data_IF_586153174142
#
_entry.id   IF_586153174142
#
_cell.length_a   1.000
_cell.length_b   1.000
_cell.length_c   1.000
_cell.angle_alpha   90.00
_cell.angle_beta   90.00
_cell.angle_gamma   90.00
#
_symmetry.space_group_name_H-M   'P 1'
#
loop_
_entity.id
_entity.type
_entity.pdbx_description
1 polymer ?
#
# COMPACT_ATOMS: atom_id res chain seq x y z
N UNK A 1 -41.95 -13.72 -0.61
CA UNK A 1 -40.16 -14.31 -0.84
C UNK A 1 -39.22 -13.00 -1.09
N UNK A 2 -39.34 -12.27 -1.77
CA UNK A 2 -37.94 -11.08 -2.15
C UNK A 2 -38.37 -10.06 -1.07
N UNK A 3 -39.67 -9.46 -0.76
CA UNK A 3 -39.77 -8.71 0.10
C UNK A 3 -39.39 -8.56 1.25
N UNK A 4 -40.28 -9.98 1.34
CA UNK A 4 -39.94 -11.04 2.99
C UNK A 4 -38.29 -10.44 3.12
N UNK A 5 -37.15 -11.26 1.61
CA UNK A 5 -35.81 -11.41 2.23
C UNK A 5 -35.27 -9.87 2.21
N UNK A 6 -35.93 -8.86 1.61
CA UNK A 6 -34.99 -7.63 1.79
C UNK A 6 -35.75 -7.24 3.71
N UNK A 7 -36.62 -7.33 3.58
CA UNK A 7 -37.42 -6.63 5.37
C UNK A 7 -36.83 -7.49 6.48
N UNK A 8 -36.33 -8.74 6.58
CA UNK A 8 -35.11 -9.41 7.27
C UNK A 8 -34.03 -8.90 7.82
N UNK A 9 -33.17 -7.74 6.60
CA UNK A 9 -32.31 -7.47 7.07
C UNK A 9 -32.07 -6.21 8.06
N UNK A 10 -33.60 -5.85 8.04
CA UNK A 10 -33.82 -4.57 8.94
C UNK A 10 -34.79 -4.99 10.15
N UNK A 11 -34.53 -3.75 11.26
CA UNK A 11 -34.65 -4.11 12.54
C UNK A 11 -36.25 -3.48 12.60
N UNK A 12 -35.99 -2.46 11.78
CA UNK A 12 -37.82 -1.78 11.69
C UNK A 12 -38.30 -2.02 10.20
N UNK A 13 -39.80 -1.60 10.32
CA UNK A 13 -40.44 -1.61 9.22
C UNK A 13 -40.14 -0.24 7.98
N UNK A 14 -39.48 0.16 8.82
CA UNK A 14 -38.74 1.96 7.82
C UNK A 14 -37.44 1.66 7.15
N UNK A 15 -36.75 0.48 7.23
CA UNK A 15 -35.71 0.28 6.71
C UNK A 15 -34.16 1.05 7.24
N UNK A 16 -33.94 1.64 8.40
CA UNK A 16 -33.31 2.50 8.67
C UNK A 16 -32.22 2.64 9.66
N UNK A 17 -32.51 1.21 10.43
CA UNK A 17 -31.60 -0.07 11.03
C UNK A 17 -31.38 -1.54 10.16
N UNK A 18 -30.05 -1.62 10.38
CA UNK A 18 -29.76 -3.06 9.81
C UNK A 18 -29.51 -3.74 10.79
N UNK A 19 -29.66 -5.20 10.68
CA UNK A 19 -29.31 -6.20 12.14
C UNK A 19 -27.94 -6.32 11.81
N UNK A 20 -27.08 -5.90 13.13
CA UNK A 20 -26.03 -7.03 13.26
C UNK A 20 -25.53 -7.91 12.63
N UNK A 21 -26.31 -8.99 13.27
CA UNK A 21 -25.77 -10.74 12.72
C UNK A 21 -26.56 -11.00 11.87
N UNK A 22 -26.44 -12.39 11.52
CA UNK A 22 -27.35 -13.11 11.07
C UNK A 22 -28.80 -13.44 11.70
N UNK A 23 -29.71 -13.19 10.87
CA UNK A 23 -31.05 -13.40 11.31
C UNK A 23 -31.23 -14.88 10.87
N UNK A 24 -32.39 -16.21 11.84
CA UNK A 24 -32.33 -17.16 11.44
C UNK A 24 -33.08 -17.46 10.13
N UNK A 25 -33.15 -16.77 9.74
CA UNK A 25 -34.17 -16.58 8.28
C UNK A 25 -33.12 -16.41 7.64
N UNK A 26 -31.67 -15.90 7.69
CA UNK A 26 -30.56 -15.96 6.83
C UNK A 26 -29.90 -17.10 6.32
N UNK A 27 -29.82 -17.90 7.79
CA UNK A 27 -29.49 -19.40 8.11
C UNK A 27 -29.88 -20.42 7.29
N UNK A 28 -31.00 -20.16 6.51
CA UNK A 28 -31.59 -21.20 5.82
C UNK A 28 -31.51 -21.14 4.31
N UNK A 29 -30.37 -20.10 3.45
CA UNK A 29 -30.35 -19.87 2.22
C UNK A 29 -28.74 -20.56 2.41
N UNK A 30 -28.81 -20.99 1.25
CA UNK A 30 -27.30 -22.03 0.91
C UNK A 30 -26.47 -20.70 0.03
N UNK A 31 -25.23 -20.58 0.62
CA UNK A 31 -24.31 -19.80 0.11
C UNK A 31 -24.63 -17.97 0.63
N UNK A 32 -25.34 -18.03 1.85
CA UNK A 32 -25.75 -16.69 2.62
C UNK A 32 -24.53 -16.32 3.28
N UNK A 33 -23.71 -17.32 4.24
CA UNK A 33 -22.56 -16.87 4.56
C UNK A 33 -21.95 -16.18 4.12
N UNK A 34 -21.36 -16.43 3.14
CA UNK A 34 -20.21 -16.10 1.84
C UNK A 34 -20.79 -14.49 1.61
N UNK A 35 -21.96 -14.36 1.52
CA UNK A 35 -22.41 -12.72 1.09
C UNK A 35 -22.90 -12.00 2.20
N UNK A 36 -23.08 -12.45 3.11
CA UNK A 36 -23.56 -11.98 4.38
C UNK A 36 -23.32 -10.96 4.78
N UNK A 37 -21.93 -9.90 4.83
CA UNK A 37 -21.11 -9.06 4.80
C UNK A 37 -21.55 -8.11 4.04
N UNK A 38 -21.26 -8.32 2.30
CA UNK A 38 -21.71 -7.90 1.67
C UNK A 38 -23.56 -6.98 1.33
N UNK A 39 -24.53 -8.28 1.53
CA UNK A 39 -25.44 -7.74 2.04
C UNK A 39 -25.81 -7.24 3.14
N UNK A 40 -25.45 -7.14 4.40
CA UNK A 40 -25.52 -5.94 5.26
C UNK A 40 -24.84 -4.66 4.68
N UNK A 41 -23.87 -4.66 4.68
CA UNK A 41 -23.17 -3.39 3.78
C UNK A 41 -24.17 -2.89 2.65
N UNK A 42 -24.93 -3.23 1.63
CA UNK A 42 -25.40 -2.92 0.75
C UNK A 42 -26.86 -2.24 1.85
N UNK A 43 -27.57 -3.03 2.55
CA UNK A 43 -28.53 -2.83 3.21
C UNK A 43 -28.30 -1.36 4.07
N UNK A 44 -27.02 -1.23 4.84
CA UNK A 44 -26.50 0.13 5.15
C UNK A 44 -26.44 1.35 4.39
N UNK A 45 -25.74 0.95 2.80
CA UNK A 45 -26.03 2.13 2.20
C UNK A 45 -27.19 2.31 1.94
N UNK A 46 -28.46 1.52 1.48
CA UNK A 46 -29.42 1.68 1.07
C UNK A 46 -30.48 2.50 2.31
N UNK A 47 -29.72 2.30 3.74
CA UNK A 47 -30.79 2.70 4.33
C UNK A 47 -30.17 4.32 4.83
N UNK A 48 -29.12 4.99 4.49
CA UNK A 48 -28.47 5.67 4.11
C UNK A 48 -27.85 6.45 2.58
N UNK A 49 -28.42 6.62 1.95
CA UNK A 49 -27.75 6.82 0.58
C UNK A 49 -26.87 8.49 0.55
N UNK A 50 -26.24 7.82 0.10
CA UNK A 50 -25.14 9.19 -0.28
C UNK A 50 -25.73 9.64 -1.71
N UNK A 51 -24.50 10.84 -2.42
CA UNK A 51 -24.88 11.30 -3.64
C UNK A 51 -24.19 10.34 -5.01
N UNK A 52 -23.05 9.42 -3.89
CA UNK A 52 -22.65 8.80 -4.93
C UNK A 52 -23.19 6.81 -4.93
N UNK A 53 -24.05 6.90 -4.07
CA UNK A 53 -24.69 5.24 -3.96
C UNK A 53 -26.24 6.06 -4.42
N UNK A 54 -26.42 6.54 -5.40
CA UNK A 54 -27.94 6.24 -5.91
C UNK A 54 -28.89 5.49 -5.97
N UNK A 55 -28.68 3.98 -5.04
CA UNK A 55 -29.34 2.94 -4.61
C UNK A 55 -30.52 3.31 -4.50
N UNK A 56 -31.19 4.39 -3.96
CA UNK A 56 -32.79 4.90 -3.51
C UNK A 56 -33.55 4.67 -5.10
N UNK A 57 -32.63 6.31 -5.51
CA UNK A 57 -33.15 6.67 -7.20
C UNK A 57 -33.04 5.82 -8.12
N UNK A 58 -32.16 4.68 -8.10
CA UNK A 58 -32.44 3.45 -9.53
C UNK A 58 -33.03 2.39 -8.65
N UNK A 59 -32.83 1.94 -7.44
CA UNK A 59 -33.87 0.65 -6.90
C UNK A 59 -35.53 1.62 -6.99
N UNK A 60 -35.79 2.93 -6.72
CA UNK A 60 -37.13 3.44 -6.98
C UNK A 60 -37.10 3.92 -8.83
N UNK A 61 -36.88 3.10 -9.39
CA UNK A 61 -37.29 2.38 -10.86
C UNK A 61 -38.26 1.29 -10.85
N UNK A 62 -39.42 2.24 -10.65
CA UNK A 62 -40.44 1.20 -10.47
C UNK A 62 -40.78 0.19 -10.91
N UNK A 63 -40.19 -1.21 -10.67
CA UNK A 63 -40.41 -1.86 -11.89
C UNK A 63 -41.16 -3.13 -10.98
N UNK A 64 -42.30 -2.84 -11.55
CA UNK A 64 -43.34 -4.32 -11.14
C UNK A 64 -42.90 -5.83 -11.93
N UNK A 65 -44.08 -6.61 -11.12
CA UNK A 65 -44.38 -7.72 -12.46
C UNK A 65 -43.24 -8.82 -12.93
N UNK A 66 -43.07 -8.26 -14.42
CA UNK A 66 -42.50 -8.93 -15.19
C UNK A 66 -41.23 -8.05 -15.37
N UNK A 67 -40.82 -7.10 -15.10
CA UNK A 67 -39.36 -6.19 -15.63
C UNK A 67 -38.95 -6.33 -13.91
N UNK A 68 -39.62 -6.47 -13.11
CA UNK A 68 -38.82 -6.70 -12.04
C UNK A 68 -37.91 -7.89 -11.96
N UNK A 69 -38.75 -9.09 -12.16
CA UNK A 69 -38.35 -10.48 -12.28
C UNK A 69 -37.13 -10.74 -13.61
N UNK A 70 -37.55 -9.97 -14.73
CA UNK A 70 -36.36 -9.78 -15.36
C UNK A 70 -35.05 -9.03 -15.19
N UNK A 71 -34.97 -7.99 -14.64
CA UNK A 71 -34.16 -7.23 -13.84
C UNK A 71 -33.29 -8.14 -12.92
N UNK A 72 -34.13 -8.51 -12.37
CA UNK A 72 -33.42 -9.55 -11.06
C UNK A 72 -32.46 -10.74 -11.54
N UNK A 73 -33.09 -11.25 -12.57
CA UNK A 73 -32.24 -12.43 -12.94
C UNK A 73 -31.04 -11.81 -13.82
N UNK A 74 -30.91 -10.68 -14.66
CA UNK A 74 -29.78 -10.02 -14.88
C UNK A 74 -28.95 -9.64 -13.76
N UNK A 75 -29.12 -8.85 -12.84
CA UNK A 75 -28.76 -8.07 -11.66
C UNK A 75 -28.02 -9.24 -10.68
N UNK A 76 -28.57 -10.41 -10.47
CA UNK A 76 -28.18 -11.40 -10.32
C UNK A 76 -26.53 -12.13 -10.84
N UNK A 77 -27.08 -12.36 -12.13
CA UNK A 77 -25.76 -12.83 -12.78
C UNK A 77 -24.67 -11.78 -12.45
N UNK A 78 -24.67 -10.25 -13.06
CA UNK A 78 -24.01 -9.11 -12.65
C UNK A 78 -23.44 -9.49 -11.45
N UNK A 79 -24.15 -9.68 -10.24
CA UNK A 79 -23.51 -9.60 -8.75
C UNK A 79 -22.93 -10.32 -8.49
N UNK A 80 -23.16 -11.84 -9.09
CA UNK A 80 -22.17 -12.85 -8.93
C UNK A 80 -20.63 -12.74 -9.75
N UNK A 81 -21.02 -12.26 -10.59
CA UNK A 81 -19.25 -11.60 -11.68
C UNK A 81 -18.66 -10.43 -10.44
N UNK A 82 -19.51 -9.33 -10.32
CA UNK A 82 -18.47 -8.53 -9.22
C UNK A 82 -17.79 -9.23 -8.18
N UNK A 83 -18.86 -10.17 -7.53
CA UNK A 83 -18.38 -10.78 -6.23
C UNK A 83 -17.53 -11.53 -6.46
N UNK A 84 -17.49 -12.24 -7.21
CA UNK A 84 -15.83 -13.32 -7.91
C UNK A 84 -14.76 -12.63 -8.53
N UNK A 85 -14.55 -11.17 -8.76
CA UNK A 85 -13.77 -10.36 -8.89
C UNK A 85 -13.71 -9.80 -7.91
N UNK A 86 -14.41 -9.06 -6.99
CA UNK A 86 -13.80 -8.78 -5.22
C UNK A 86 -13.16 -9.69 -4.76
N UNK A 87 -13.00 -11.05 -4.46
CA UNK A 87 -12.63 -12.01 -4.11
C UNK A 87 -10.97 -11.93 -4.75
N UNK A 88 -11.08 -11.51 -6.06
CA UNK A 88 -9.34 -11.22 -6.51
C UNK A 88 -8.84 -10.05 -6.18
N UNK A 89 -9.26 -9.12 -5.63
CA UNK A 89 -8.86 -7.91 -5.37
C UNK A 89 -7.00 -8.89 -4.05
N UNK A 90 -6.43 -7.83 -4.48
CA UNK A 90 -4.86 -8.50 -4.23
C UNK A 90 -5.13 -8.32 -2.28
N UNK A 91 -4.46 -9.08 -1.64
CA UNK A 91 -3.92 -9.12 0.22
C UNK A 91 -2.79 -8.80 -0.13
N UNK A 92 -2.35 -7.19 0.65
CA UNK A 92 -1.27 -6.65 1.06
C UNK A 92 -0.40 -7.74 2.06
N UNK A 93 0.74 -7.66 2.39
CA UNK A 93 1.80 -8.25 3.38
C UNK A 93 1.43 -7.26 4.49
N UNK A 94 1.18 -7.56 6.19
CA UNK A 94 1.23 -6.78 6.99
C UNK A 94 1.76 -5.75 6.99
N UNK A 95 3.49 -5.71 6.44
CA UNK A 95 4.21 -4.88 6.86
C UNK A 95 4.22 -3.87 5.18
N UNK A 96 3.44 -4.28 4.33
CA UNK A 96 3.21 -3.10 3.01
C UNK A 96 2.11 -2.28 3.24
N UNK A 97 0.92 -3.28 3.82
CA UNK A 97 -0.40 -2.81 4.32
C UNK A 97 0.30 -1.67 5.60
N UNK A 98 0.80 -1.61 6.48
CA UNK A 98 1.54 -0.49 7.12
C UNK A 98 2.27 0.86 6.47
N UNK A 99 2.63 0.29 5.35
CA UNK A 99 3.49 2.08 4.93
C UNK A 99 2.82 2.25 4.36
N UNK A 100 3.48 3.64 5.00
CA UNK A 100 2.69 5.07 4.82
C UNK A 100 3.97 5.70 4.43
N UNK A 101 3.90 7.02 3.96
CA UNK A 101 5.18 8.05 3.35
C UNK A 101 5.95 8.45 4.42
N UNK A 102 5.51 8.60 5.62
CA UNK A 102 5.98 9.14 7.21
C UNK A 102 7.28 7.73 7.59
N UNK A 103 6.76 6.68 7.38
CA UNK A 103 7.13 5.27 7.56
C UNK A 103 8.36 5.23 6.64
N UNK A 104 7.81 5.13 5.47
CA UNK A 104 9.02 5.38 4.46
C UNK A 104 10.16 6.32 4.65
N UNK A 105 9.79 7.60 4.78
CA UNK A 105 10.75 8.42 5.21
C UNK A 105 11.60 8.25 6.30
N UNK A 106 11.12 7.97 7.10
CA UNK A 106 11.86 7.46 8.48
C UNK A 106 12.78 6.39 8.17
N UNK A 107 12.80 4.85 7.83
CA UNK A 107 13.37 4.39 7.41
C UNK A 107 14.75 4.60 6.30
N UNK A 108 14.38 5.49 5.37
CA UNK A 108 15.34 6.31 4.58
C UNK A 108 16.39 6.92 5.56
N UNK A 109 15.77 7.75 6.09
CA UNK A 109 16.93 8.93 7.45
C UNK A 109 17.48 7.61 8.10
N UNK A 110 16.81 6.96 8.83
CA UNK A 110 17.29 5.66 9.27
C UNK A 110 19.04 5.17 9.05
N UNK A 111 18.36 4.64 7.87
CA UNK A 111 19.64 4.00 6.52
C UNK A 111 20.46 5.31 6.19
N UNK A 112 20.33 6.49 5.98
CA UNK A 112 21.07 7.53 5.99
C UNK A 112 22.24 8.18 6.96
N UNK A 113 21.33 8.06 8.35
CA UNK A 113 22.03 8.74 9.10
C UNK A 113 21.91 8.37 10.61
N UNK A 114 21.76 7.20 10.79
CA UNK A 114 21.53 5.75 12.10
C UNK A 114 20.35 6.08 12.70
N UNK A 115 19.58 7.74 12.25
CA UNK A 115 18.33 8.19 13.23
C UNK A 115 17.06 8.94 12.41
N UNK A 116 15.48 8.40 12.51
CA UNK A 116 15.20 9.32 11.98
C UNK A 116 14.34 10.61 11.93
N UNK A 117 15.37 11.38 13.39
CA UNK A 117 14.98 12.93 13.69
C UNK A 117 16.69 13.53 13.05
N UNK A 118 17.30 13.08 12.42
CA UNK A 118 18.64 13.82 11.75
C UNK A 118 17.98 14.00 10.12
N UNK A 119 19.02 14.77 9.62
CA UNK A 119 19.20 15.09 8.69
C UNK A 119 20.90 15.52 8.24
N UNK A 120 21.03 15.47 6.63
CA UNK A 120 22.22 16.07 6.45
C UNK A 120 23.07 17.24 7.06
N UNK A 121 22.22 17.68 7.74
CA UNK A 121 22.82 19.32 8.46
C UNK A 121 22.94 19.16 9.69
N UNK A 122 22.26 18.02 10.54
CA UNK A 122 22.17 17.93 12.20
C UNK A 122 22.96 16.64 12.30
N UNK A 123 23.33 15.54 11.50
CA UNK A 123 23.43 14.23 11.55
C UNK A 123 25.09 14.26 12.61
N UNK A 124 25.21 13.90 13.94
CA UNK A 124 26.76 13.20 14.38
C UNK A 124 26.94 11.94 13.91
N UNK A 125 28.12 12.20 14.15
CA UNK A 125 29.25 10.65 14.17
C UNK A 125 28.48 9.46 15.48
N UNK A 126 27.76 10.06 16.32
CA UNK A 126 27.62 8.94 17.38
C UNK A 126 26.37 8.41 16.49
N UNK A 127 25.30 9.53 16.26
CA UNK A 127 23.59 8.77 15.52
C UNK A 127 24.20 7.86 14.23
N UNK A 128 25.23 8.56 13.72
CA UNK A 128 25.40 7.97 11.83
C UNK A 128 26.01 6.40 12.69
N UNK A 129 26.92 5.98 13.58
CA UNK A 129 27.51 4.79 14.37
C UNK A 129 26.52 4.42 15.16
N UNK A 130 25.57 4.45 15.41
CA UNK A 130 24.92 4.21 16.50
C UNK A 130 25.25 3.85 18.01
N UNK A 131 26.27 4.77 18.22
CA UNK A 131 26.89 5.18 19.56
C UNK A 131 27.60 5.85 19.59
N UNK A 132 28.44 6.29 20.72
CA UNK A 132 29.73 7.30 21.26
C UNK A 132 30.77 6.21 20.77
N UNK A 133 31.57 6.50 19.81
CA UNK A 133 33.10 6.27 19.20
C UNK A 133 34.05 6.06 20.76
N UNK A 134 33.98 7.88 20.92
CA UNK A 134 35.11 8.03 22.03
C UNK A 134 35.98 7.42 21.15
N UNK A 135 37.20 6.72 22.25
CA UNK A 135 38.36 6.14 21.51
C UNK A 135 38.47 4.98 21.38
N UNK A 136 37.58 4.35 20.78
CA UNK A 136 37.56 3.00 19.92
C UNK A 136 38.15 3.45 18.19
N UNK A 137 39.40 2.42 18.11
CA UNK A 137 40.05 2.50 16.96
C UNK A 137 39.36 2.43 15.72
N UNK A 138 39.53 3.09 14.82
CA UNK A 138 39.12 3.42 13.24
C UNK A 138 38.91 2.24 12.56
N UNK A 139 39.42 1.15 13.21
CA UNK A 139 39.29 0.12 12.36
C UNK A 139 38.03 -0.76 12.80
N UNK A 140 37.80 -0.72 14.16
CA UNK A 140 37.27 -1.79 14.81
C UNK A 140 35.98 -1.05 14.82
N UNK A 141 36.15 0.48 14.31
CA UNK A 141 34.64 1.03 14.19
C UNK A 141 33.77 1.29 12.74
N UNK A 142 35.18 1.29 11.67
CA UNK A 142 34.85 0.89 10.15
C UNK A 142 34.70 -0.60 9.41
N UNK A 143 33.64 -0.94 10.47
CA UNK A 143 33.22 -2.03 9.96
C UNK A 143 32.11 -2.70 9.67
N UNK A 144 31.32 -3.27 9.03
CA UNK A 144 29.75 -3.89 8.25
C UNK A 144 29.51 -4.88 9.67
N UNK A 145 28.75 -4.44 10.45
CA UNK A 145 28.43 -5.33 11.60
C UNK A 145 26.97 -4.79 12.28
N UNK A 146 26.32 -5.36 12.76
CA UNK A 146 24.78 -4.78 13.72
C UNK A 146 25.24 -4.37 14.77
N UNK A 147 26.10 -4.45 15.46
CA UNK A 147 26.86 -3.71 16.66
C UNK A 147 26.50 -2.39 16.55
N UNK A 148 26.27 -1.69 18.17
CA UNK A 148 26.39 -0.46 18.01
C UNK A 148 28.19 0.11 17.72
N UNK A 149 28.29 1.36 17.31
CA UNK A 149 29.58 2.12 16.86
C UNK A 149 30.53 1.35 16.15
N UNK A 150 29.02 0.68 15.17
CA UNK A 150 29.93 0.11 13.72
C UNK A 150 29.09 1.14 12.69
N UNK A 151 29.61 0.36 11.05
CA UNK A 151 28.76 1.55 10.17
C UNK A 151 27.51 1.03 10.23
N UNK A 152 26.20 1.69 10.93
CA UNK A 152 25.47 1.43 11.00
C UNK A 152 24.41 2.61 10.49
N UNK A 153 24.85 3.10 9.45
CA UNK A 153 24.29 4.19 8.72
C UNK A 153 25.20 4.63 7.24
N UNK A 154 24.52 5.32 6.10
CA UNK A 154 25.43 5.20 4.91
C UNK A 154 26.60 6.63 5.12
N UNK A 155 25.67 7.69 6.10
CA UNK A 155 27.05 8.47 6.60
C UNK A 155 27.79 7.90 7.34
N UNK A 156 27.90 7.20 8.18
CA UNK A 156 29.02 6.44 8.94
C UNK A 156 29.82 5.59 7.94
N UNK A 157 29.34 5.30 6.65
CA UNK A 157 30.01 4.45 6.48
C UNK A 157 31.24 5.84 4.72
N UNK A 158 30.73 6.88 5.16
CA UNK A 158 30.98 7.90 3.98
C UNK A 158 32.06 8.40 5.06
N UNK A 159 32.15 8.88 6.55
CA UNK A 159 32.89 8.93 7.69
C UNK A 159 34.38 8.07 7.39
N UNK A 160 33.95 7.09 7.67
CA UNK A 160 34.41 5.80 7.29
C UNK A 160 35.69 5.64 6.03
N UNK A 161 35.26 6.44 5.31
CA UNK A 161 35.77 6.18 3.31
C UNK A 161 36.52 7.44 3.05
N UNK A 162 36.15 9.12 3.95
CA UNK A 162 36.29 10.33 3.33
C UNK A 162 37.30 11.13 4.11
N UNK A 163 36.76 10.78 6.00
CA UNK A 163 37.22 11.80 6.53
C UNK A 163 38.19 11.23 6.63
N UNK A 164 40.08 12.48 6.57
CA UNK A 164 41.66 12.02 7.09
C UNK A 164 41.54 11.86 8.14
N UNK A 165 42.49 10.64 8.65
CA UNK A 165 43.00 10.70 9.46
C UNK A 165 44.11 11.83 10.64
N UNK A 166 43.92 12.23 11.60
CA UNK A 166 44.36 13.11 11.96
C UNK A 166 45.73 12.57 13.33
N UNK A 167 45.77 11.83 13.65
CA UNK A 167 46.18 10.73 13.98
C UNK A 167 48.33 10.91 13.59
N UNK A 168 48.46 11.20 14.87
CA UNK A 168 50.30 11.49 14.75
C UNK A 168 51.03 10.55 13.92
N UNK A 169 50.94 9.29 14.18
CA UNK A 169 51.85 8.12 13.89
C UNK A 169 51.24 7.76 12.19
N UNK A 170 50.41 8.43 11.73
CA UNK A 170 49.74 7.69 10.51
C UNK A 170 50.00 9.05 9.32
N UNK A 171 50.53 8.73 8.60
CA UNK A 171 49.98 9.65 6.80
C UNK A 171 48.62 9.37 6.51
N UNK A 172 48.17 10.12 6.33
CA UNK A 172 46.88 10.17 6.23
C UNK A 172 46.89 10.80 4.13
N UNK A 173 46.10 9.87 3.48
CA UNK A 173 45.78 10.54 2.11
C UNK A 173 44.66 11.67 2.26
N UNK A 174 44.63 12.46 1.63
CA UNK A 174 44.03 13.75 1.46
C UNK A 174 43.20 13.60 -0.02
N UNK A 175 42.03 14.09 0.27
CA UNK A 175 40.86 13.93 -1.30
C UNK A 175 40.52 12.78 -1.64
N UNK A 176 40.25 11.76 -1.18
CA UNK A 176 40.07 10.52 -1.05
C UNK A 176 38.72 10.82 -1.40
N UNK A 177 37.72 11.14 -1.37
CA UNK A 177 36.52 11.22 -1.70
C UNK A 177 36.09 12.45 -2.67
N UNK A 178 36.84 13.61 -1.43
CA UNK A 178 36.67 15.58 -2.02
C UNK A 178 37.24 16.12 -1.00
N UNK A 179 38.15 17.11 -1.32
CA UNK A 179 38.96 17.42 -0.53
C UNK A 179 38.24 18.38 0.61
N UNK A 180 36.81 18.21 0.37
CA UNK A 180 35.87 19.11 1.88
C UNK A 180 35.48 17.84 2.72
N UNK A 181 35.35 16.83 1.83
CA UNK A 181 35.04 15.68 2.68
C UNK A 181 36.28 14.98 3.96
N UNK A 182 37.30 15.42 3.81
CA UNK A 182 38.97 15.01 4.34
C UNK A 182 38.47 15.48 5.88
N UNK A 183 37.60 16.52 5.99
CA UNK A 183 37.44 17.38 7.32
C UNK A 183 38.14 18.62 7.12
N UNK A 184 37.76 19.46 8.46
CA UNK A 184 38.39 20.50 8.78
C UNK A 184 39.83 20.07 9.79
N UNK A 185 38.65 19.29 10.64
CA UNK A 185 39.19 18.79 11.93
C UNK A 185 40.44 17.02 11.74
N UNK A 186 39.58 16.64 10.95
CA UNK A 186 39.84 15.07 10.42
C UNK A 186 39.19 14.42 11.57
N UNK A 187 39.55 13.02 12.07
CA UNK A 187 39.70 12.27 12.88
C UNK A 187 40.92 11.79 13.49
N UNK A 188 40.94 11.58 14.82
CA UNK A 188 42.10 11.14 15.59
C UNK A 188 41.58 9.78 16.33
N UNK A 189 41.17 8.92 15.89
CA UNK A 189 40.86 7.81 16.77
C UNK A 189 41.06 7.56 18.10
N UNK A 190 42.47 7.78 18.42
CA UNK A 190 42.80 6.93 19.59
C UNK A 190 42.16 8.04 20.65
N UNK A 191 41.75 9.08 20.33
CA UNK A 191 41.16 10.07 21.40
C UNK A 191 39.88 10.71 21.43
N UNK A 192 39.36 10.63 20.17
CA UNK A 192 37.86 11.25 19.87
C UNK A 192 37.26 10.61 19.06
N UNK A 193 35.76 10.51 19.22
CA UNK A 193 34.76 10.55 18.06
C UNK A 193 34.90 12.07 16.97
N UNK A 194 34.70 11.17 15.83
CA UNK A 194 34.92 12.05 14.70
C UNK A 194 33.90 13.53 14.66
N UNK A 195 34.59 14.67 14.53
CA UNK A 195 33.75 15.49 15.08
C UNK A 195 32.39 16.31 13.71
N UNK A 196 31.13 16.82 14.70
CA UNK A 196 30.22 16.56 13.84
C UNK A 196 29.96 17.87 12.63
N UNK A 197 30.80 18.70 13.00
CA UNK A 197 30.51 19.78 11.82
C UNK A 197 31.50 19.02 10.35
N UNK A 198 32.53 18.09 10.42
CA UNK A 198 32.73 17.00 9.31
C UNK A 198 32.42 16.27 9.20
N UNK A 199 31.67 15.13 10.23
CA UNK A 199 30.75 14.72 9.93
C UNK A 199 29.28 15.49 8.76
N UNK A 200 28.78 16.45 9.61
CA UNK A 200 27.19 17.36 8.70
C UNK A 200 28.17 17.51 7.13
N UNK A 201 29.67 18.20 6.88
CA UNK A 201 29.84 18.55 5.94
C UNK A 201 30.00 17.33 4.81
N UNK A 202 30.54 15.75 5.28
CA UNK A 202 30.50 14.83 4.37
C UNK A 202 28.97 14.46 4.10
N UNK A 203 28.21 14.77 5.00
CA UNK A 203 26.52 14.30 4.76
C UNK A 203 26.01 15.06 3.23
N UNK A 204 26.62 16.15 3.56
CA UNK A 204 26.24 17.34 2.98
C UNK A 204 26.79 17.57 1.04
N UNK A 205 28.11 16.65 1.26
CA UNK A 205 28.94 16.76 -0.19
C UNK A 205 28.43 15.59 -1.19
N UNK A 206 27.23 14.71 -0.90
CA UNK A 206 26.00 13.96 -1.58
C UNK A 206 25.36 14.87 -2.87
N UNK A 207 25.38 14.22 -4.18
CA UNK A 207 25.11 14.42 -5.12
C UNK A 207 23.40 14.97 -4.05
N UNK A 208 22.59 15.90 -4.92
CA UNK A 208 21.07 16.36 -4.12
C UNK A 208 20.66 15.84 -5.46
N UNK A 209 18.98 14.88 -4.90
CA UNK A 209 18.83 14.56 -5.60
C UNK A 209 17.08 14.91 -5.74
N UNK A 210 17.12 15.99 -4.84
CA UNK A 210 15.58 16.92 -4.42
C UNK A 210 14.61 16.61 -5.84
N UNK A 211 13.24 16.54 -5.49
CA UNK A 211 12.53 16.41 -6.61
C UNK A 211 12.28 14.82 -7.41
N UNK A 212 13.74 13.82 -7.10
CA UNK A 212 13.65 12.88 -7.74
C UNK A 212 12.42 11.42 -6.94
N UNK A 213 11.35 11.14 -7.87
CA UNK A 213 10.76 9.64 -6.77
C UNK A 213 11.50 8.95 -6.83
N UNK A 214 11.37 8.18 -5.32
CA UNK A 214 11.72 7.40 -4.67
C UNK A 214 10.64 6.24 -4.84
N UNK A 215 11.46 5.00 -5.48
CA UNK A 215 10.87 4.01 -6.18
C UNK A 215 11.75 2.72 -5.80
N UNK A 216 11.18 1.12 -5.37
CA UNK A 216 11.39 0.17 -5.67
C UNK A 216 12.81 0.02 -6.46
N UNK A 217 12.89 0.35 -7.71
CA UNK A 217 13.75 0.00 -8.41
C UNK A 217 15.01 0.95 -7.92
N UNK A 218 14.90 2.01 -7.79
CA UNK A 218 15.75 3.29 -7.47
C UNK A 218 16.71 2.70 -6.47
N UNK A 219 15.95 2.10 -5.49
CA UNK A 219 16.48 1.17 -3.83
C UNK A 219 17.29 0.35 -4.03
N UNK A 220 16.72 -0.85 -4.82
CA UNK A 220 17.27 -2.03 -5.28
C UNK A 220 18.88 -1.78 -6.11
N UNK A 221 19.05 -0.97 -7.07
CA UNK A 221 20.04 -0.33 -7.95
C UNK A 221 20.66 0.43 -6.69
N UNK A 222 20.59 1.15 -5.91
CA UNK A 222 21.45 2.13 -5.12
C UNK A 222 22.60 0.82 -4.07
N UNK A 223 21.52 -0.47 -3.51
CA UNK A 223 22.18 -1.46 -3.41
C UNK A 223 22.78 -2.44 -3.62
N UNK A 224 22.79 -2.12 -5.00
CA UNK A 224 23.33 -3.66 -5.77
C UNK A 224 24.72 -2.71 -6.41
N UNK A 225 24.62 -1.06 -6.60
CA UNK A 225 25.66 -0.86 -6.70
C UNK A 225 26.76 -0.65 -5.90
N UNK A 226 26.25 -0.56 -4.32
CA UNK A 226 27.42 -0.94 -3.01
C UNK A 226 27.82 -1.75 -3.32
N UNK A 227 27.00 -2.81 -3.00
CA UNK A 227 27.84 -4.20 -3.19
C UNK A 227 28.56 -4.40 -4.59
N UNK A 228 28.60 -3.82 -5.46
CA UNK A 228 29.68 -4.01 -6.89
C UNK A 228 30.50 -3.68 -6.87
N UNK A 229 30.76 -2.46 -5.66
CA UNK A 229 32.04 -1.75 -5.53
C UNK A 229 33.06 -2.33 -3.89
N UNK A 230 32.30 -3.59 -3.63
CA UNK A 230 33.12 -4.11 -2.49
C UNK A 230 34.06 -5.28 -3.36
N UNK A 231 35.02 -5.40 -3.08
CA UNK A 231 35.80 -6.19 -3.31
C UNK A 231 36.57 -7.03 -2.32
N UNK A 232 37.80 -7.80 -2.45
CA UNK A 232 37.80 -8.64 -1.45
C UNK A 232 39.45 -9.36 -1.15
N UNK A 233 40.05 -8.96 0.04
CA UNK A 233 41.49 -9.39 0.25
C UNK A 233 41.43 -10.50 1.28
N UNK A 234 41.81 -11.52 1.01
CA UNK A 234 42.01 -12.91 2.13
C UNK A 234 40.14 -13.29 2.06
N UNK A 235 40.33 -13.40 3.53
CA UNK A 235 38.44 -13.69 3.54
C UNK A 235 37.71 -12.54 3.92
N UNK A 236 37.71 -11.45 3.90
CA UNK A 236 37.13 -10.91 3.95
C UNK A 236 36.80 -9.30 2.67
N UNK A 237 35.47 -8.89 2.88
CA UNK A 237 35.08 -7.50 1.71
C UNK A 237 35.37 -6.36 2.04
N UNK A 238 35.93 -5.41 1.45
CA UNK A 238 36.11 -3.94 1.60
C UNK A 238 35.38 -2.90 0.44
N UNK A 239 34.90 -1.92 1.31
CA UNK A 239 34.51 -0.95 0.11
C UNK A 239 35.07 0.19 0.30
N UNK A 240 36.05 0.82 -0.80
CA UNK A 240 36.99 1.49 -0.41
C UNK A 240 38.52 1.32 -0.47
N UNK A 241 39.27 1.72 -0.58
CA UNK A 241 40.80 1.21 -0.73
C UNK A 241 41.62 0.53 0.50
N UNK A 242 42.06 -0.64 0.29
CA UNK A 242 42.45 -1.47 1.14
C UNK A 242 43.60 -1.84 0.54
N UNK A 243 44.47 -1.59 1.44
CA UNK A 243 46.17 -2.08 1.34
C UNK A 243 46.96 -2.60 2.44
N UNK A 244 46.32 -3.60 3.63
CA UNK A 244 46.82 -3.87 4.45
C UNK A 244 46.74 -3.60 5.88
N UNK A 245 46.27 -4.51 6.82
CA UNK A 245 46.31 -4.62 7.87
C UNK A 245 45.05 -3.64 8.45
N UNK A 246 44.23 -2.75 7.73
CA UNK A 246 42.69 -2.27 8.91
C UNK A 246 42.38 -0.96 7.70
N UNK A 247 41.14 -0.93 8.22
CA UNK A 247 40.13 0.31 7.92
C UNK A 247 40.83 1.07 8.58
N UNK A 248 41.86 2.03 9.05
CA UNK A 248 42.45 3.19 9.87
C UNK A 248 42.58 5.02 9.82
N UNK A 249 42.11 4.81 7.94
CA UNK A 249 42.31 6.02 7.16
C UNK A 249 43.77 6.36 7.58
N UNK A 250 44.64 5.44 6.92
CA UNK A 250 46.46 5.86 7.24
C UNK A 250 46.41 5.24 5.66
N UNK A 251 47.72 5.89 4.73
CA UNK A 251 47.88 5.64 3.34
C UNK A 251 48.42 4.32 3.40
N UNK A 252 49.18 3.55 4.81
CA UNK A 252 50.04 2.45 4.28
C UNK A 252 49.04 1.25 4.40
N UNK A 253 47.14 1.72 5.13
CA UNK A 253 46.86 0.44 5.41
C UNK A 253 45.29 0.73 4.48
N UNK A 254 44.67 1.74 4.99
CA UNK A 254 43.27 1.63 4.37
C UNK A 254 42.07 2.49 4.55
N UNK A 255 41.55 3.45 3.40
CA UNK A 255 40.34 4.24 3.59
C UNK A 255 39.39 3.64 3.67
N UNK A 256 38.66 2.85 4.16
CA UNK A 256 37.44 1.53 3.72
C UNK A 256 36.76 1.39 4.85
N UNK A 257 35.74 0.37 4.34
CA UNK A 257 34.90 -0.41 5.43
C UNK A 257 35.18 -1.98 5.27
N UNK A 258 35.64 -2.56 6.09
CA UNK A 258 35.29 -3.93 6.04
C UNK A 258 34.16 -4.82 6.57
N UNK A 259 34.23 -5.91 5.74
CA UNK A 259 32.96 -7.35 5.53
C UNK A 259 33.97 -8.26 5.83
N UNK A 260 33.71 -8.51 7.37
CA UNK A 260 34.26 -9.67 8.41
C UNK A 260 33.63 -10.97 7.51
N UNK A 261 34.68 -11.94 6.78
CA UNK A 261 33.46 -13.40 6.05
C UNK A 261 32.92 -12.80 5.06
N UNK A 262 32.97 -12.23 4.06
CA UNK A 262 32.31 -11.43 3.03
C UNK A 262 32.76 -12.46 1.97
N UNK A 263 34.13 -12.50 1.63
CA UNK A 263 34.63 -14.28 0.04
C UNK A 263 33.55 -15.31 1.17
N UNK A 264 33.46 -15.72 1.40
CA UNK A 264 32.66 -17.03 2.20
C UNK A 264 30.91 -16.73 1.81
N UNK A 265 30.47 -15.92 2.69
CA UNK A 265 28.84 -15.83 2.61
C UNK A 265 29.16 -13.92 2.38
N UNK A 266 28.92 -13.66 1.38
CA UNK A 266 28.65 -12.22 0.66
C UNK A 266 27.55 -11.53 0.87
N UNK A 267 26.34 -12.31 1.11
CA UNK A 267 24.61 -12.16 1.14
C UNK A 267 25.09 -11.88 3.53
N UNK A 268 25.24 -13.16 3.95
CA UNK A 268 25.73 -12.87 5.53
C UNK A 268 26.00 -11.64 5.98
N UNK A 269 27.20 -11.06 5.14
CA UNK A 269 28.04 -9.82 5.62
C UNK A 269 27.03 -8.90 5.30
N UNK A 270 26.64 -8.73 4.26
CA UNK A 270 26.07 -7.44 3.63
C UNK A 270 24.37 -7.57 5.07
N UNK A 271 23.69 -8.83 5.41
CA UNK A 271 22.89 -8.51 5.88
C UNK A 271 23.26 -8.13 7.56
N UNK A 272 24.66 -7.99 8.22
CA UNK A 272 25.09 -6.97 8.44
C UNK A 272 25.08 -5.84 8.92
N UNK A 273 24.63 -5.19 7.95
CA UNK A 273 24.52 -3.55 7.54
C UNK A 273 23.28 -3.45 7.74
N UNK A 274 22.13 -3.44 8.66
CA UNK A 274 20.78 -3.36 8.66
C UNK A 274 20.30 -2.56 8.28
N UNK A 275 20.82 -1.23 8.13
CA UNK A 275 20.59 0.06 7.40
C UNK A 275 20.31 -0.51 5.77
N UNK A 276 20.82 -1.32 5.00
CA UNK A 276 21.08 -2.29 3.65
C UNK A 276 19.74 -2.58 3.61
N UNK A 277 19.50 -3.58 4.87
CA UNK A 277 18.44 -4.41 5.11
C UNK A 277 16.91 -3.61 4.90
N UNK A 278 16.97 -2.06 5.36
CA UNK A 278 15.61 -1.71 6.06
C UNK A 278 15.54 -1.16 4.32
N UNK A 279 16.47 -0.66 3.54
CA UNK A 279 16.13 -0.35 2.33
C UNK A 279 15.38 -1.01 1.18
N UNK A 280 16.39 -2.29 1.29
CA UNK A 280 15.72 -3.71 0.33
C UNK A 280 14.55 -3.91 0.98
N UNK A 281 13.88 -3.83 2.00
CA UNK A 281 12.94 -4.38 2.61
C UNK A 281 11.86 -3.52 2.47
N UNK A 282 12.16 -1.85 2.18
CA UNK A 282 11.17 -0.87 1.92
C UNK A 282 10.98 -1.22 0.33
N UNK A 283 12.34 -1.17 -0.68
CA UNK A 283 11.83 -1.83 -1.90
C UNK A 283 10.70 -3.01 -2.27
N UNK A 284 10.94 -3.70 -1.35
CA UNK A 284 10.16 -4.98 -1.56
C UNK A 284 8.55 -4.47 -0.78
N UNK A 285 8.55 -3.70 -0.10
CA UNK A 285 7.00 -2.83 0.28
C UNK A 285 6.70 -2.05 -1.08
N UNK A 286 7.42 -1.39 -1.38
CA UNK A 286 6.64 -0.54 -2.30
C UNK A 286 6.29 -1.52 -3.56
N UNK A 287 7.06 -1.92 -4.06
CA UNK A 287 7.06 -3.34 -5.11
C UNK A 287 5.93 -3.61 -4.96
N UNK A 288 5.45 -4.20 -3.89
CA UNK A 288 4.23 -5.19 -3.62
C UNK A 288 2.92 -4.50 -3.66
N UNK A 289 3.23 -2.75 -3.30
CA UNK A 289 1.72 -1.82 -2.87
C UNK A 289 1.84 -1.73 -4.47
N UNK A 290 2.60 -1.02 -5.60
CA UNK A 290 2.46 -0.86 -6.87
C UNK A 290 2.01 -2.27 -7.05
N UNK A 291 2.51 -3.16 -7.42
CA UNK A 291 1.35 -4.23 -8.40
C UNK A 291 0.54 -4.51 -7.86
N UNK A 292 0.12 -4.42 -6.18
CA UNK A 292 -1.42 -4.79 -5.88
C UNK A 292 -2.14 -4.00 -6.45
N UNK A 293 -1.80 -2.51 -6.10
CA UNK A 293 -2.40 -1.63 -6.97
C UNK A 293 -2.99 -1.08 -7.99
N UNK A 294 -1.73 -1.94 -9.77
CA UNK A 294 -2.17 -2.01 -10.69
C UNK A 294 -3.31 -3.55 -11.01
N UNK A 295 -3.31 -4.40 -9.94
CA UNK A 295 -4.63 -5.03 -10.27
C UNK A 295 -5.84 -4.53 -9.93
N UNK A 296 -5.66 -3.87 -8.37
CA UNK A 296 -6.63 -3.36 -8.08
C UNK A 296 -7.40 -2.41 -8.89
N UNK A 297 -7.15 -1.35 -9.70
CA UNK A 297 -7.53 -0.55 -10.53
C UNK A 297 -7.85 -1.60 -11.73
N UNK A 298 -6.91 -2.56 -12.33
CA UNK A 298 -8.05 -3.52 -13.68
C UNK A 298 -9.41 -3.98 -12.84
N UNK A 299 -9.49 -4.36 -11.73
CA UNK A 299 -10.42 -4.76 -10.68
C UNK A 299 -11.72 -4.10 -11.28
N UNK A 300 -10.89 -3.14 -10.26
CA UNK A 300 -11.99 -1.32 -9.85
C UNK A 300 -12.91 -0.77 -11.44
N UNK A 301 -12.32 -0.80 -12.42
CA UNK A 301 -12.61 -0.57 -14.05
C UNK A 301 -13.52 -1.70 -14.56
N UNK A 302 -13.09 -3.16 -13.97
CA UNK A 302 -14.28 -4.13 -14.52
C UNK A 302 -15.49 -4.20 -13.65
N UNK A 303 -15.52 -3.50 -12.31
CA UNK A 303 -16.34 -3.64 -11.69
C UNK A 303 -17.21 -2.14 -11.70
N UNK A 304 -16.68 -1.16 -12.00
CA UNK A 304 -17.13 0.20 -13.09
C UNK A 304 -18.24 -0.62 -13.88
N UNK A 305 -17.43 -1.30 -15.04
CA UNK A 305 -18.51 -2.09 -16.00
C UNK A 305 -19.35 -2.63 -16.46
N UNK A 306 -19.45 -3.59 -14.71
CA UNK A 306 -20.36 -4.26 -14.27
C UNK A 306 -21.50 -3.81 -13.60
N UNK A 307 -21.34 -1.94 -13.09
CA UNK A 307 -22.50 -1.46 -12.29
C UNK A 307 -23.12 -0.60 -13.93
N UNK A 308 -22.09 -0.39 -14.47
CA UNK A 308 -22.84 0.29 -16.06
C UNK A 308 -24.16 -1.06 -16.60
N UNK A 309 -23.08 -2.29 -16.65
CA UNK A 309 -24.23 -2.99 -17.25
C UNK A 309 -25.47 -3.11 -16.38
N UNK A 310 -25.26 -3.45 -14.75
CA UNK A 310 -26.20 -3.72 -14.03
C UNK A 310 -27.39 -2.88 -14.58
N UNK A 311 -26.97 -1.15 -14.39
CA UNK A 311 -27.92 0.08 -15.18
C UNK A 311 -28.80 -0.19 -16.45
N UNK A 312 -27.80 -0.52 -17.61
CA UNK A 312 -28.51 -0.86 -18.43
C UNK A 312 -29.15 -2.00 -18.67
N UNK A 313 -29.13 -3.65 -18.33
CA UNK A 313 -30.01 -4.56 -17.91
C UNK A 313 -31.53 -4.35 -16.85
N UNK A 314 -31.32 -2.82 -16.21
CA UNK A 314 -32.39 -2.65 -15.83
C UNK A 314 -33.65 -1.84 -16.66
N UNK A 315 -32.97 -0.48 -17.44
CA UNK A 315 -33.56 -0.17 -18.30
C UNK A 315 -34.02 -0.92 -19.25
N UNK A 316 -33.59 -2.00 -19.64
CA UNK A 316 -33.71 -2.78 -20.99
C UNK A 316 -34.80 -3.74 -20.04
N UNK A 317 -34.88 -3.95 -18.81
CA UNK A 317 -36.10 -4.38 -18.29
C UNK A 317 -37.58 -4.05 -18.32
N UNK A 318 -37.44 -2.58 -18.16
CA UNK A 318 -38.66 -2.12 -18.41
C UNK A 318 -38.97 -1.65 -19.88
N UNK A 319 -37.96 -1.78 -20.85
CA UNK A 319 -38.08 -1.47 -21.99
C UNK A 319 -38.70 -2.56 -22.77
N UNK A 320 -38.40 -4.17 -22.28
CA UNK A 320 -39.25 -5.11 -22.75
C UNK A 320 -40.40 -5.25 -21.95
N UNK A 321 -40.81 -4.77 -20.82
CA UNK A 321 -41.80 -5.44 -20.25
C UNK A 321 -42.87 -4.40 -20.71
N UNK A 322 -42.77 -2.88 -21.42
CA UNK A 322 -43.26 -2.50 -21.75
C UNK A 322 -43.93 -2.39 -23.32
N UNK A 323 -43.08 -3.22 -24.00
CA UNK A 323 -43.16 -3.48 -25.60
C UNK A 323 -43.87 -4.89 -25.98
N UNK A 324 -43.73 -5.55 -24.60
CA UNK A 324 -44.63 -7.07 -24.56
C UNK A 324 -46.34 -6.99 -24.23
N UNK A 325 -46.41 -5.59 -23.29
CA UNK A 325 -47.69 -5.24 -22.98
C UNK A 325 -48.37 -4.72 -24.06
N UNK A 326 -47.92 -3.90 -24.71
CA UNK A 326 -48.40 -3.28 -25.92
C UNK A 326 -48.57 -4.57 -27.09
N UNK A 327 -47.98 -5.42 -27.24
CA UNK A 327 -48.02 -6.15 -27.84
C UNK A 327 -49.19 -7.19 -27.67
N UNK A 328 -49.48 -7.66 -26.61
CA UNK A 328 -50.30 -8.38 -25.58
C UNK A 328 -51.70 -7.72 -26.03
N UNK A 329 -51.80 -5.95 -26.21
CA UNK A 329 -52.62 -5.54 -26.20
C UNK A 329 -52.93 -5.68 -27.88
N UNK A 330 -52.51 -5.78 -29.03
CA UNK A 330 -52.61 -5.54 -30.01
C UNK A 330 -52.77 -7.20 -31.07
N UNK A 331 -51.95 -8.41 -30.45
CA UNK A 331 -52.63 -10.12 -30.79
C UNK A 331 -53.55 -10.28 -30.50
N UNK A 332 -54.73 -9.72 -30.01
CA UNK A 332 -56.17 -10.30 -29.41
C UNK A 332 -56.53 -11.48 -29.34
N UNK A 333 -56.41 -12.27 -28.41
CA UNK A 333 -57.76 -13.31 -28.15
C UNK A 333 -58.42 -13.01 -26.72
N UNK A 334 -59.69 -12.60 -27.31
CA UNK A 334 -60.14 -12.38 -25.82
C UNK A 334 -60.55 -13.76 -25.65
N UNK A 335 -60.57 -13.89 -24.43
CA UNK A 335 -61.48 -14.54 -23.56
C UNK A 335 -62.11 -14.11 -21.99
N UNK A 336 -62.90 -13.87 -22.30
CA UNK A 336 -63.86 -13.34 -20.83
C UNK A 336 -63.80 -14.44 -20.18
N UNK A 337 -63.17 -13.12 -19.07
CA UNK A 337 -62.90 -13.23 -17.41
C UNK A 337 -61.84 -12.22 -16.98
N UNK A 338 -62.27 -11.13 -17.45
CA UNK A 338 -62.11 -9.87 -16.68
C UNK A 338 -62.81 -10.88 -14.79
N UNK A 339 -62.32 -11.20 -13.95
CA UNK A 339 -62.99 -11.50 -12.90
C UNK A 339 -62.48 -10.16 -12.36
N UNK A 340 -62.96 -9.49 -11.95
CA UNK A 340 -63.39 -8.70 -10.92
C UNK A 340 -62.50 -8.87 -10.01
N UNK A 341 -61.33 -8.20 -9.60
CA UNK A 341 -60.41 -8.49 -9.24
C UNK A 341 -60.34 -6.92 -8.55
N UNK A 342 -61.29 -6.57 -7.96
CA UNK A 342 -61.87 -5.73 -6.80
C UNK A 342 -61.25 -4.37 -6.72
N UNK A 343 -61.63 -3.62 -7.30
CA UNK A 343 -61.87 -2.00 -7.76
C UNK A 343 -62.11 -1.46 -6.21
N UNK A 344 -62.16 -2.35 -5.00
CA UNK A 344 -62.23 -1.36 -3.76
C UNK A 344 -61.08 -0.72 -2.73
N UNK A 345 -60.45 0.21 -3.76
CA UNK A 345 -59.15 0.81 -2.94
C UNK A 345 -59.84 1.80 -2.58
N UNK A 346 -60.01 2.36 -1.04
CA UNK A 346 -60.49 3.45 -0.85
C UNK A 346 -59.87 4.59 -1.06
N UNK A 347 -58.68 4.48 -2.03
CA UNK A 347 -58.00 5.73 -2.11
C UNK A 347 -57.78 6.00 -3.59
N UNK A 348 -57.56 7.56 -4.10
CA UNK A 348 -56.96 7.24 -5.91
C UNK A 348 -55.90 6.79 -6.10
N UNK A 349 -54.98 6.57 -4.98
CA UNK A 349 -53.68 6.01 -5.38
C UNK A 349 -53.28 4.74 -5.50
N UNK A 350 -54.09 4.12 -5.24
CA UNK A 350 -54.09 2.40 -5.26
C UNK A 350 -55.38 2.07 -6.17
N UNK A 351 -56.47 2.89 -6.48
CA UNK A 351 -57.61 2.84 -7.86
C UNK A 351 -57.16 2.95 -8.90
N UNK A 352 -55.94 3.63 -9.26
CA UNK A 352 -54.94 4.21 -10.67
C UNK A 352 -53.74 3.13 -10.97
N UNK A 353 -53.55 2.71 -9.74
CA UNK A 353 -52.39 1.56 -9.93
C UNK A 353 -52.69 0.12 -9.93
N UNK A 354 -54.25 0.00 -9.80
CA UNK A 354 -54.97 -1.34 -10.05
C UNK A 354 -55.14 -1.28 -11.87
N UNK A 355 -55.05 -0.10 -13.01
CA UNK A 355 -55.69 0.36 -13.65
C UNK A 355 -56.82 0.57 -14.27
N UNK A 356 -57.44 0.59 -12.43
CA UNK A 356 -59.17 1.32 -12.19
C UNK A 356 -59.22 2.70 -12.44
N UNK A 357 -60.19 3.67 -13.27
CA UNK A 357 -59.77 4.69 -13.37
C UNK A 357 -60.95 5.59 -11.82
N UNK A 358 -60.55 6.52 -11.49
CA UNK A 358 -61.40 6.94 -10.30
C UNK A 358 -62.18 8.33 -10.19
N UNK A 359 -63.33 8.23 -9.75
CA UNK A 359 -64.34 8.81 -9.88
C UNK A 359 -64.47 9.49 -8.78
N UNK A 360 -63.81 10.52 -8.38
CA UNK A 360 -64.21 10.59 -7.07
C UNK A 360 -64.81 11.43 -6.09
N UNK A 361 -66.01 11.22 -4.86
CA UNK A 361 -66.46 12.01 -4.61
C UNK A 361 -65.99 12.69 -3.48
#
# INVERSE_FOLDING_TARGET
VERERQDSFYQDGEKTKVHADAQDYHKKISDFAEHLADWQAAAAAYAKPTTENKLKEEADLKLFGKAKKLAHAKLKAVAQQAWKLKKRLPTLSTDADKLTDNLAVNKIKEAAFGVSTATAATVTADQAFGGAINSDARETVCVGDKAAKKVNSAVAALVSLCMKSTRVSYTAPTGVCTDKADGSTGWNSATSTPNAADTTTIAKNCHSKKGQKITAANLIAAAENMKSLIHTDGTDGYLGAYKGTGCNGSNGHGVCVKFTGYLADPGGALKKLTWLTSMTDLATQLNERQESKTVADRINNKLKQLSDAAAAAVAEAETTALTESSAAIINGKTKSNVKTAQCSAKTNTTCTRAGCKWDGK
#
